data_IF_809496719849
#
_entry.id   IF_809496719849
#
_cell.length_a   1.000
_cell.length_b   1.000
_cell.length_c   1.000
_cell.angle_alpha   90.00
_cell.angle_beta   90.00
_cell.angle_gamma   90.00
#
_symmetry.space_group_name_H-M   'P 1'
#
loop_
_entity.id
_entity.type
_entity.pdbx_description
1 polymer ?
#
# COMPACT_ATOMS: atom_id res chain seq x y z
N UNK A 1 16.85 5.23 9.96
CA UNK A 1 17.18 6.10 11.03
C UNK A 1 18.77 6.72 10.92
N UNK A 2 18.81 7.96 10.45
CA UNK A 2 20.34 8.81 10.22
C UNK A 2 20.85 8.76 11.31
N UNK A 3 21.77 8.22 12.03
CA UNK A 3 23.13 8.10 13.40
C UNK A 3 23.61 8.96 13.36
N UNK A 4 24.56 8.97 12.18
CA UNK A 4 25.43 9.96 11.93
C UNK A 4 25.49 10.68 10.27
N UNK A 5 25.38 11.89 10.01
CA UNK A 5 25.28 12.34 8.54
C UNK A 5 26.12 11.86 7.86
N UNK A 6 25.48 11.25 7.05
CA UNK A 6 26.53 10.56 5.50
C UNK A 6 27.63 9.82 6.15
N UNK A 7 27.25 9.06 7.46
CA UNK A 7 28.48 8.28 7.54
C UNK A 7 27.50 6.87 7.92
N UNK A 8 26.45 6.87 9.22
CA UNK A 8 25.71 6.08 9.68
C UNK A 8 24.48 6.05 9.70
N UNK A 9 23.40 4.86 9.16
CA UNK A 9 22.21 4.58 9.04
C UNK A 9 22.20 3.28 9.87
N UNK A 10 21.04 3.52 10.55
CA UNK A 10 20.17 2.31 11.13
C UNK A 10 18.69 1.91 10.08
N UNK A 11 18.83 0.69 9.93
CA UNK A 11 17.86 0.00 9.45
C UNK A 11 17.20 -0.52 10.08
N UNK A 12 15.82 -0.27 11.34
CA UNK A 12 15.40 -1.18 11.79
C UNK A 12 14.74 -2.48 11.37
N UNK A 13 13.97 -2.70 9.95
CA UNK A 13 14.20 -4.02 9.33
C UNK A 13 13.17 -3.81 8.13
N UNK A 14 13.44 -4.95 7.30
CA UNK A 14 13.31 -5.19 5.93
C UNK A 14 12.31 -5.55 5.88
N UNK A 15 11.36 -5.02 4.90
CA UNK A 15 10.21 -5.63 4.33
C UNK A 15 10.45 -7.16 4.11
N UNK A 16 9.24 -8.51 4.05
CA UNK A 16 9.62 -9.51 3.77
C UNK A 16 9.91 -9.65 1.64
N UNK A 17 8.75 -8.86 1.65
CA UNK A 17 8.47 -8.97 -0.17
C UNK A 17 8.29 -7.49 -0.74
N UNK A 18 8.98 -6.99 -1.69
CA UNK A 18 8.17 -5.81 -2.70
C UNK A 18 8.19 -6.35 -4.18
N UNK A 19 6.76 -5.68 -4.45
CA UNK A 19 7.03 -6.13 -5.83
C UNK A 19 7.18 -4.53 -6.68
N UNK A 20 7.50 -5.11 -7.91
CA UNK A 20 7.94 -3.93 -9.21
C UNK A 20 7.57 -4.53 -10.21
N UNK A 21 7.39 -3.11 -10.89
CA UNK A 21 7.26 -3.16 -12.24
C UNK A 21 7.88 -2.37 -13.07
N UNK A 22 8.28 -3.42 -14.40
CA UNK A 22 9.30 -3.05 -15.42
C UNK A 22 8.65 -2.64 -16.64
N UNK A 23 9.38 -1.44 -17.50
CA UNK A 23 8.53 -0.99 -18.77
C UNK A 23 9.84 -0.61 -19.24
N UNK A 24 10.05 -1.45 -20.05
CA UNK A 24 11.41 -1.35 -21.16
C UNK A 24 11.59 -0.42 -22.62
N UNK A 25 10.22 -0.36 -22.83
CA UNK A 25 10.26 1.07 -23.99
C UNK A 25 10.99 0.95 -25.14
N UNK A 26 11.22 -0.31 -25.11
CA UNK A 26 12.46 -1.04 -26.38
C UNK A 26 13.75 -0.71 -26.14
N UNK A 27 14.04 -0.36 -24.68
CA UNK A 27 15.40 -0.73 -24.26
C UNK A 27 15.80 -1.73 -23.97
N UNK A 28 17.08 -2.12 -24.27
CA UNK A 28 17.50 -3.85 -24.35
C UNK A 28 18.39 -3.79 -22.97
N UNK A 29 18.17 -4.33 -22.18
CA UNK A 29 18.78 -3.78 -20.76
C UNK A 29 20.47 -4.86 -20.98
N UNK A 30 21.97 -4.47 -20.56
CA UNK A 30 22.27 -5.10 -20.76
C UNK A 30 22.64 -6.29 -19.35
N UNK A 31 21.39 -6.23 -18.52
CA UNK A 31 21.94 -7.19 -17.68
C UNK A 31 20.12 -7.44 -17.17
N UNK A 32 19.54 -8.78 -16.78
CA UNK A 32 18.85 -8.78 -16.42
C UNK A 32 18.46 -8.51 -14.76
N UNK A 33 17.12 -7.23 -14.98
CA UNK A 33 16.86 -5.80 -14.32
C UNK A 33 16.68 -6.35 -12.77
N UNK A 34 15.64 -7.12 -12.50
CA UNK A 34 15.12 -7.54 -11.17
C UNK A 34 16.12 -8.86 -9.91
N UNK A 35 16.99 -9.47 -11.45
CA UNK A 35 17.82 -10.41 -10.71
C UNK A 35 19.22 -9.33 -9.86
N UNK A 36 19.59 -8.49 -11.03
CA UNK A 36 20.83 -7.88 -10.39
C UNK A 36 20.26 -6.67 -9.59
N UNK A 37 19.01 -6.11 -9.58
CA UNK A 37 18.73 -4.97 -8.45
C UNK A 37 18.74 -6.12 -6.95
N UNK A 38 18.20 -7.25 -7.01
CA UNK A 38 17.86 -8.30 -5.82
C UNK A 38 18.90 -8.51 -5.54
N UNK A 39 20.26 -8.80 -6.12
CA UNK A 39 21.77 -8.81 -5.59
C UNK A 39 22.60 -7.66 -5.13
N UNK A 40 21.99 -6.43 -5.38
CA UNK A 40 22.51 -5.33 -5.11
C UNK A 40 21.56 -5.22 -3.40
N UNK A 41 20.24 -5.38 -3.51
CA UNK A 41 19.68 -5.07 -2.36
C UNK A 41 19.92 -6.23 -0.78
N UNK A 42 20.27 -7.17 -1.70
CA UNK A 42 20.57 -8.58 -0.87
C UNK A 42 19.59 -9.61 -0.52
N UNK A 43 19.28 -10.16 0.66
CA UNK A 43 18.53 -11.34 0.47
C UNK A 43 16.99 -10.73 0.90
N UNK A 44 16.59 -9.93 1.63
CA UNK A 44 15.75 -9.44 1.56
C UNK A 44 15.77 -7.83 1.73
N UNK A 45 14.49 -7.46 1.18
CA UNK A 45 13.25 -7.80 0.66
C UNK A 45 13.10 -8.77 -0.35
N UNK A 46 12.60 -9.82 -0.65
CA UNK A 46 12.72 -10.43 -2.22
C UNK A 46 11.41 -10.11 -2.90
N UNK A 47 12.38 -9.59 -4.04
CA UNK A 47 11.28 -8.83 -5.43
C UNK A 47 10.87 -10.01 -6.09
N UNK A 48 9.53 -8.77 -6.27
CA UNK A 48 8.86 -9.75 -7.47
C UNK A 48 8.08 -8.79 -8.05
N UNK A 49 8.02 -9.25 -9.36
CA UNK A 49 7.23 -9.29 -10.65
C UNK A 49 5.95 -8.44 -10.61
N UNK A 50 5.24 -6.99 -10.44
CA UNK A 50 3.63 -6.98 -10.31
C UNK A 50 3.76 -7.72 -11.40
N UNK A 51 2.23 -7.45 -11.95
CA UNK A 51 1.33 -7.77 -13.52
C UNK A 51 1.47 -6.33 -14.36
N UNK A 52 1.40 -5.18 -13.67
CA UNK A 52 2.34 -3.68 -14.78
C UNK A 52 2.65 -2.97 -13.39
N UNK A 53 2.71 -1.67 -14.31
CA UNK A 53 2.81 -0.59 -13.45
C UNK A 53 1.57 0.37 -13.03
N UNK A 54 0.44 0.04 -13.62
CA UNK A 54 -0.74 0.54 -13.14
C UNK A 54 -1.51 0.03 -12.17
N UNK A 55 -0.87 -1.14 -12.07
CA UNK A 55 -1.55 -2.34 -10.89
C UNK A 55 -0.62 -1.68 -9.81
N UNK A 56 0.59 -1.09 -9.69
CA UNK A 56 1.33 -0.49 -8.48
C UNK A 56 0.63 0.64 -7.95
N UNK A 57 0.15 1.68 -9.11
CA UNK A 57 -0.64 3.12 -8.69
C UNK A 57 -1.93 2.80 -8.28
N UNK A 58 -2.57 1.96 -8.78
CA UNK A 58 -4.18 2.12 -8.33
C UNK A 58 -4.28 0.66 -7.19
N UNK A 59 -2.86 0.57 -6.75
CA UNK A 59 -3.13 -0.20 -5.40
C UNK A 59 -3.47 0.55 -4.33
N UNK A 60 -4.85 0.22 -3.38
CA UNK A 60 -5.17 0.40 -2.51
C UNK A 60 -4.28 1.61 -0.91
N UNK A 61 -3.51 0.66 -0.87
CA UNK A 61 -2.36 0.98 -0.14
C UNK A 61 -2.24 2.49 0.27
N UNK A 62 -2.17 3.29 -1.40
CA UNK A 62 -1.57 3.99 -1.82
C UNK A 62 -2.43 5.28 -1.06
N UNK A 63 -3.58 5.24 -0.89
CA UNK A 63 -4.68 6.26 -1.01
C UNK A 63 -5.33 5.76 0.81
N UNK A 64 -4.73 4.96 1.55
CA UNK A 64 -5.09 4.98 3.24
C UNK A 64 -5.27 6.25 3.95
N UNK A 65 -3.80 7.05 3.72
CA UNK A 65 -3.94 8.44 4.67
C UNK A 65 -4.63 9.32 4.28
N UNK A 66 -5.31 9.88 3.36
CA UNK A 66 -5.93 11.14 2.76
C UNK A 66 -7.53 10.73 3.52
N UNK A 67 -7.88 9.83 3.24
CA UNK A 67 -9.45 9.28 3.35
C UNK A 67 -9.67 9.37 5.68
N UNK A 68 -8.25 9.07 5.77
CA UNK A 68 -8.05 8.78 7.51
C UNK A 68 -7.86 9.93 8.30
N UNK A 69 -7.22 10.72 7.31
CA UNK A 69 -6.80 12.35 7.86
C UNK A 69 -8.50 12.95 7.41
N UNK A 70 -8.63 13.15 6.63
CA UNK A 70 -10.21 13.92 6.40
C UNK A 70 -10.80 13.76 7.47
N UNK A 71 -11.06 12.13 7.11
CA UNK A 71 -12.44 11.56 8.35
C UNK A 71 -11.74 11.95 9.90
N UNK A 72 -10.86 11.95 10.47
CA UNK A 72 -10.43 12.67 11.59
C UNK A 72 -10.45 14.14 12.01
N UNK A 73 -10.10 14.88 10.91
CA UNK A 73 -10.44 16.69 11.45
C UNK A 73 -11.18 17.25 10.49
N UNK A 74 -12.09 16.30 9.19
CA UNK A 74 -13.20 17.49 9.05
C UNK A 74 -13.53 18.57 9.27
N UNK A 75 -14.64 18.04 10.76
CA UNK A 75 -15.29 19.16 11.65
C UNK A 75 -14.07 19.74 12.99
N UNK A 76 -12.50 19.62 12.83
CA UNK A 76 -11.63 20.20 13.74
C UNK A 76 -12.19 21.84 14.20
N UNK A 77 -12.52 22.25 15.28
CA UNK A 77 -12.87 23.41 15.93
C UNK A 77 -11.33 24.13 16.06
N UNK A 78 -10.78 23.59 15.88
CA UNK A 78 -9.22 24.66 16.41
C UNK A 78 -8.78 24.41 17.48
N UNK A 79 -9.50 23.48 18.28
CA UNK A 79 -8.84 23.67 19.69
C UNK A 79 -7.18 22.41 19.72
N UNK A 80 -6.60 22.60 20.11
CA UNK A 80 -5.48 21.74 20.52
C UNK A 80 -6.19 20.36 21.62
N UNK A 81 -5.89 19.06 21.38
CA UNK A 81 -6.52 17.81 22.53
C UNK A 81 -5.33 17.64 23.39
N UNK A 82 -6.25 17.02 24.34
CA UNK A 82 -5.18 17.23 25.71
C UNK A 82 -4.57 15.72 25.66
N UNK A 83 -4.46 14.61 24.39
CA UNK A 83 -3.44 13.80 24.30
C UNK A 83 -3.44 13.45 22.50
N UNK A 84 -2.52 12.91 22.56
CA UNK A 84 -2.31 12.22 20.61
C UNK A 84 -2.94 11.04 20.17
N UNK A 85 -4.16 11.26 19.32
CA UNK A 85 -4.71 10.80 19.33
C UNK A 85 -4.58 9.15 18.64
N UNK A 86 -4.94 8.06 18.36
CA UNK A 86 -4.58 6.82 17.98
C UNK A 86 -4.57 6.74 16.31
N UNK A 87 -3.83 6.85 15.20
CA UNK A 87 -4.12 6.48 13.96
C UNK A 87 -4.83 5.86 13.64
N UNK A 88 -4.47 4.58 12.82
CA UNK A 88 -5.26 3.22 12.44
C UNK A 88 -5.61 2.66 13.49
N UNK A 89 -5.84 2.74 14.92
CA UNK A 89 -6.58 1.95 15.75
C UNK A 89 -7.59 3.11 16.06
N UNK A 90 -7.73 4.29 15.91
CA UNK A 90 -8.38 5.27 16.00
C UNK A 90 -9.65 5.29 14.73
N UNK A 91 -9.46 4.62 13.82
CA UNK A 91 -10.45 4.65 12.57
C UNK A 91 -11.65 4.94 13.23
N UNK A 92 -12.46 6.02 12.59
CA UNK A 92 -13.90 6.16 12.91
C UNK A 92 -14.51 5.97 11.78
N UNK A 93 -15.91 5.43 12.00
CA UNK A 93 -16.84 5.10 10.86
C UNK A 93 -16.96 5.50 9.87
N UNK A 94 -17.03 6.62 9.76
CA UNK A 94 -16.62 7.77 8.44
C UNK A 94 -15.37 7.77 7.86
N UNK A 95 -14.77 7.42 8.42
CA UNK A 95 -13.42 7.70 7.48
C UNK A 95 -12.94 6.21 6.81
N UNK A 96 -13.63 4.88 7.70
CA UNK A 96 -13.75 3.46 7.40
C UNK A 96 -14.85 3.33 5.89
N UNK A 97 -15.82 3.65 6.21
CA UNK A 97 -16.55 4.72 5.06
C UNK A 97 -16.02 5.09 3.54
N UNK A 98 -14.89 5.82 4.18
CA UNK A 98 -14.71 6.49 2.30
C UNK A 98 -13.49 5.64 2.38
N UNK A 99 -12.62 5.25 3.23
CA UNK A 99 -11.51 4.02 2.95
C UNK A 99 -12.25 2.81 1.84
N UNK A 100 -13.69 2.22 2.06
CA UNK A 100 -13.97 1.74 1.48
C UNK A 100 -14.06 2.29 0.11
N UNK A 101 -15.11 3.54 0.27
CA UNK A 101 -15.57 3.75 -1.07
C UNK A 101 -14.26 4.12 -2.15
N UNK A 102 -13.30 4.57 -1.93
CA UNK A 102 -11.97 5.08 -2.36
C UNK A 102 -11.72 3.81 -2.72
N UNK A 103 -11.35 2.84 -2.14
CA UNK A 103 -10.56 1.51 -2.17
C UNK A 103 -11.40 0.68 -3.78
N UNK A 104 -12.71 0.65 -3.33
CA UNK A 104 -14.30 0.27 -4.24
C UNK A 104 -13.82 1.08 -5.88
N UNK A 105 -13.53 2.27 -5.61
CA UNK A 105 -13.21 3.31 -7.44
C UNK A 105 -12.00 2.73 -8.00
N UNK A 106 -10.64 3.04 -6.79
CA UNK A 106 -10.10 1.89 -7.47
C UNK A 106 -9.92 0.35 -8.26
N UNK A 107 -10.47 -0.55 -7.25
CA UNK A 107 -10.41 -1.56 -8.27
C UNK A 107 -11.66 -1.50 -9.29
N UNK A 108 -13.05 -0.39 -9.73
CA UNK A 108 -13.68 -0.40 -10.44
C UNK A 108 -12.94 0.21 -11.70
N UNK A 109 -12.11 0.71 -11.63
CA UNK A 109 -11.35 1.50 -12.53
C UNK A 109 -10.50 0.55 -13.37
N UNK A 110 -9.84 -0.02 -12.17
CA UNK A 110 -8.74 -1.62 -12.36
C UNK A 110 -9.66 -2.54 -13.81
N UNK A 111 -10.95 -2.93 -13.20
CA UNK A 111 -11.85 -3.45 -13.80
C UNK A 111 -12.26 -3.20 -15.41
N UNK A 112 -12.85 -2.09 -15.64
CA UNK A 112 -12.50 -0.97 -16.30
C UNK A 112 -11.97 -1.28 -17.36
N UNK A 113 -10.26 -0.72 -17.14
CA UNK A 113 -9.22 -0.74 -18.14
C UNK A 113 -8.67 -1.96 -18.31
N UNK A 114 -9.17 -3.08 -17.49
CA UNK A 114 -9.14 -4.77 -17.87
C UNK A 114 -9.94 -5.23 -19.03
N UNK A 115 -11.78 -4.72 -19.21
CA UNK A 115 -12.53 -5.14 -20.04
C UNK A 115 -12.14 -4.47 -21.05
N UNK A 116 -11.55 -2.94 -21.08
CA UNK A 116 -11.28 -2.08 -22.32
C UNK A 116 -9.99 -2.54 -22.90
N UNK A 117 -9.21 -2.80 -22.23
CA UNK A 117 -7.96 -3.50 -22.93
C UNK A 117 -7.42 -5.37 -22.33
N UNK A 118 -7.87 -6.10 -22.90
CA UNK A 118 -8.02 -7.59 -22.27
C UNK A 118 -6.99 -8.05 -22.28
N UNK A 119 -5.75 -7.65 -22.86
CA UNK A 119 -3.82 -7.78 -22.57
C UNK A 119 -3.42 -7.48 -21.78
N UNK A 120 -4.28 -6.11 -21.21
CA UNK A 120 -3.51 -5.90 -19.98
C UNK A 120 -4.04 -6.24 -18.84
N UNK A 121 -3.23 -6.99 -17.72
CA UNK A 121 -3.26 -7.97 -16.55
C UNK A 121 -3.33 -6.85 -15.39
N UNK A 122 -4.48 -6.45 -14.70
CA UNK A 122 -5.05 -6.04 -13.87
C UNK A 122 -5.29 -6.50 -12.42
N UNK A 123 -5.09 -7.60 -12.69
CA UNK A 123 -5.29 -9.01 -11.48
C UNK A 123 -5.01 -8.40 -9.78
N UNK A 124 -3.80 -7.76 -10.03
CA UNK A 124 -3.16 -7.18 -8.56
C UNK A 124 -3.86 -6.01 -7.95
N UNK A 125 -4.30 -5.87 -8.81
CA UNK A 125 -5.53 -4.31 -8.50
C UNK A 125 -6.62 -5.15 -7.57
N UNK A 126 -6.68 -5.29 -6.18
CA UNK A 126 -7.46 -5.66 -5.31
C UNK A 126 -7.92 -4.70 -4.16
N UNK A 127 -9.03 -4.95 -3.50
CA UNK A 127 -9.73 -4.28 -2.58
C UNK A 127 -8.66 -3.84 -1.39
N UNK A 128 -8.73 -2.92 -0.74
CA UNK A 128 -7.79 -2.17 0.11
C UNK A 128 -7.88 -3.58 1.75
N UNK A 129 -9.50 -4.31 1.90
CA UNK A 129 -9.68 -5.11 2.97
C UNK A 129 -8.92 -6.35 2.26
N UNK A 130 -8.95 -7.01 0.94
CA UNK A 130 -8.01 -8.09 0.40
C UNK A 130 -6.72 -7.92 0.91
N UNK A 131 -6.16 -6.78 0.59
CA UNK A 131 -4.76 -6.24 0.54
C UNK A 131 -4.54 -6.57 2.32
N UNK A 132 -5.19 -5.56 3.31
CA UNK A 132 -4.98 -6.30 4.39
C UNK A 132 -4.87 -7.90 4.85
N UNK A 133 -5.69 -8.51 4.28
CA UNK A 133 -6.05 -9.86 4.42
C UNK A 133 -4.52 -10.75 4.17
N UNK A 134 -3.90 -10.31 2.87
CA UNK A 134 -2.45 -10.72 2.78
C UNK A 134 -1.52 -10.33 2.55
N UNK A 135 -1.70 -9.04 3.68
CA UNK A 135 -0.36 -8.62 4.20
C UNK A 135 0.03 -8.11 5.45
N UNK A 136 -1.04 -8.63 6.60
CA UNK A 136 -1.07 -8.61 7.51
C UNK A 136 -1.70 -9.07 8.32
N UNK A 137 -2.12 -10.67 7.84
CA UNK A 137 -3.00 -11.92 8.17
C UNK A 137 -2.46 -12.16 9.65
N UNK A 138 -1.70 -11.79 10.45
CA UNK A 138 -0.47 -12.46 11.65
C UNK A 138 -0.46 -11.55 12.63
N UNK A 139 -0.72 -9.66 11.91
CA UNK A 139 -1.16 -8.44 13.22
C UNK A 139 -2.56 -8.71 13.30
N UNK A 140 -3.45 -8.87 12.80
CA UNK A 140 -4.79 -8.84 12.41
C UNK A 140 -5.54 -9.66 13.44
N UNK A 141 -6.28 -9.30 14.20
CA UNK A 141 -7.09 -10.50 15.30
C UNK A 141 -8.81 -10.21 15.15
N UNK A 142 -9.27 -9.34 14.36
CA UNK A 142 -10.87 -9.48 13.90
C UNK A 142 -10.85 -8.98 12.36
N UNK A 143 -10.90 -9.93 11.20
CA UNK A 143 -11.52 -9.85 9.98
C UNK A 143 -13.24 -9.58 9.48
N UNK A 144 -13.29 -9.66 10.37
CA UNK A 144 -15.09 -8.68 10.52
C UNK A 144 -15.52 -7.75 8.95
N UNK A 145 -14.60 -6.76 9.08
CA UNK A 145 -15.01 -5.51 8.31
C UNK A 145 -13.20 -5.10 8.09
N UNK A 146 -13.34 -4.08 7.26
CA UNK A 146 -12.19 -3.03 6.96
C UNK A 146 -11.69 -2.56 8.26
N UNK A 147 -12.43 -1.90 8.71
CA UNK A 147 -12.74 -1.34 10.03
C UNK A 147 -11.73 -2.15 11.50
N UNK A 148 -12.63 -3.08 11.25
CA UNK A 148 -12.02 -4.26 12.59
C UNK A 148 -10.51 -4.78 12.33
N UNK A 149 -10.23 -4.74 10.70
CA UNK A 149 -8.87 -5.10 10.51
C UNK A 149 -7.83 -3.79 11.09
N UNK A 150 -7.95 -2.83 10.09
CA UNK A 150 -7.22 -1.69 10.15
C UNK A 150 -7.19 -1.23 12.00
N UNK A 151 -7.93 -1.50 12.65
CA UNK A 151 -7.85 -1.09 13.98
C UNK A 151 -7.23 -2.15 14.94
N UNK A 152 -7.04 -3.56 14.90
CA UNK A 152 -7.05 -4.95 15.20
C UNK A 152 -5.40 -5.30 14.68
N UNK A 153 -4.94 -4.76 13.75
CA UNK A 153 -3.05 -4.83 12.88
C UNK A 153 -2.62 -4.20 13.69
#
# INVERSE_FOLDING_TARGET
RIQKFAREVQVLGPKDTLACAIINRGCRPHFPILPTIQYIIGKEPKLTLAANYLSINLLADSVVHPPMMYGTWKDWDGQPLSEKPLFYQGLNDFAASMLDKVSTELFNTAQAIQKQYPDMDMSDVIHLFDWYKLNYKESISDFSTLQSAMRTC
#
